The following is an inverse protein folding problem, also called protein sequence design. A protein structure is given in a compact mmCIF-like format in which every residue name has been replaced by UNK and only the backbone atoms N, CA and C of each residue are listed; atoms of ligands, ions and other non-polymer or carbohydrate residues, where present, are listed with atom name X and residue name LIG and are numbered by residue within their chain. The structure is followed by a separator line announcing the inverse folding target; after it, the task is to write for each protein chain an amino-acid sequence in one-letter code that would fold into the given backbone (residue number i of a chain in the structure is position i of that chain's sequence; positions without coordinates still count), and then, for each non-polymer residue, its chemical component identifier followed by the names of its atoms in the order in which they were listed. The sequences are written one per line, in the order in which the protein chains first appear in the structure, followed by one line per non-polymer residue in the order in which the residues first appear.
data_IF_874588603592
#
_entry.id   IF_874588603592
#
_cell.length_a   1.000
_cell.length_b   1.000
_cell.length_c   1.000
_cell.angle_alpha   90.00
_cell.angle_beta   90.00
_cell.angle_gamma   90.00
#
_symmetry.space_group_name_H-M   'P 1'
#
loop_
_entity.id
_entity.type
_entity.pdbx_description
1 polymer ?
#
# COMPACT_ATOMS: atom_id res chain seq x y z
N UNK A 1 -2.64 -24.56 18.57
CA UNK A 1 -3.58 -23.05 17.98
C UNK A 1 -3.07 -22.41 19.01
N UNK A 2 -1.95 -21.84 19.87
CA UNK A 2 -1.17 -21.04 20.60
C UNK A 2 -1.60 -19.88 20.61
N UNK A 3 -3.06 -19.07 21.64
CA UNK A 3 -3.58 -17.86 21.47
C UNK A 3 -1.84 -16.79 21.99
N UNK A 4 -1.59 -16.09 21.46
CA UNK A 4 -0.38 -15.19 21.59
C UNK A 4 -0.52 -13.96 22.05
N UNK A 5 -1.31 -13.13 21.42
CA UNK A 5 -2.13 -11.74 21.91
C UNK A 5 -3.55 -11.82 22.86
N UNK A 6 -3.70 -11.55 23.56
CA UNK A 6 -4.96 -10.68 24.67
C UNK A 6 -4.80 -9.19 24.44
N UNK A 7 -5.15 -8.64 23.53
CA UNK A 7 -5.49 -7.03 23.42
C UNK A 7 -7.08 -6.78 22.89
N UNK A 8 -7.62 -7.79 22.66
CA UNK A 8 -9.04 -7.86 22.49
C UNK A 8 -9.45 -7.30 21.24
N UNK A 9 -8.56 -7.09 20.25
CA UNK A 9 -8.50 -6.66 18.75
C UNK A 9 -8.21 -7.47 17.62
N UNK A 10 -7.29 -8.37 18.07
CA UNK A 10 -6.97 -9.52 16.75
C UNK A 10 -8.51 -10.70 17.12
N UNK A 11 -9.07 -10.43 15.63
CA UNK A 11 -10.15 -11.92 16.07
C UNK A 11 -9.72 -13.50 15.34
N UNK A 12 -8.62 -12.90 14.83
CA UNK A 12 -8.22 -14.27 14.18
C UNK A 12 -6.62 -14.19 14.03
N UNK A 13 -5.67 -15.23 14.79
CA UNK A 13 -4.41 -15.72 14.53
C UNK A 13 -3.64 -16.87 13.91
N UNK A 14 -3.32 -16.65 12.95
CA UNK A 14 -2.57 -17.90 11.60
C UNK A 14 -1.18 -17.60 12.51
N UNK A 15 -0.91 -19.26 12.09
CA UNK A 15 0.74 -19.44 12.85
C UNK A 15 0.90 -20.29 11.27
N UNK A 16 1.96 -20.16 10.75
CA UNK A 16 2.62 -21.26 9.84
C UNK A 16 4.42 -20.62 9.09
N UNK A 17 4.44 -22.12 8.72
CA UNK A 17 6.09 -22.33 8.52
C UNK A 17 6.59 -22.84 7.04
N UNK A 18 7.36 -22.26 6.59
CA UNK A 18 8.14 -22.99 5.31
C UNK A 18 9.44 -22.89 5.27
N UNK A 19 9.95 -23.97 4.45
CA UNK A 19 11.63 -23.72 3.89
C UNK A 19 11.39 -22.46 2.72
N UNK A 20 12.03 -21.39 2.40
CA UNK A 20 12.42 -20.61 1.45
C UNK A 20 13.34 -21.32 0.28
N UNK A 21 13.73 -20.66 -0.52
CA UNK A 21 14.48 -21.49 -1.69
C UNK A 21 15.71 -21.18 -1.46
N UNK A 22 16.21 -20.61 -0.59
CA UNK A 22 17.72 -21.05 0.44
C UNK A 22 17.97 -21.97 1.27
N UNK A 23 16.98 -22.20 1.63
CA UNK A 23 16.62 -23.45 2.81
C UNK A 23 16.62 -22.97 4.54
N UNK A 24 16.30 -21.43 4.25
CA UNK A 24 16.19 -20.77 5.47
C UNK A 24 14.53 -21.20 6.19
N UNK A 25 14.23 -21.45 7.42
CA UNK A 25 13.19 -21.51 8.00
C UNK A 25 12.70 -20.55 8.15
N UNK A 26 11.47 -20.23 7.64
CA UNK A 26 10.54 -18.67 7.55
C UNK A 26 9.14 -18.92 8.55
N UNK A 27 9.41 -18.34 9.86
CA UNK A 27 7.80 -18.65 10.60
C UNK A 27 7.17 -17.02 10.27
N UNK A 28 5.85 -17.30 10.13
CA UNK A 28 4.68 -16.11 9.86
C UNK A 28 3.93 -16.50 10.74
N UNK A 29 3.68 -15.45 12.15
CA UNK A 29 2.58 -15.05 12.23
C UNK A 29 1.60 -13.71 12.13
N UNK A 30 0.61 -13.92 12.03
CA UNK A 30 -0.75 -13.26 10.88
C UNK A 30 -1.82 -12.92 11.86
N UNK A 31 -2.23 -11.93 11.93
CA UNK A 31 -3.39 -11.45 12.84
C UNK A 31 -4.14 -10.50 12.17
N UNK A 32 -5.41 -10.74 12.14
CA UNK A 32 -6.61 -9.87 11.22
C UNK A 32 -7.35 -9.20 11.95
N UNK A 33 -7.30 -8.17 11.90
CA UNK A 33 -8.37 -7.41 12.47
C UNK A 33 -9.72 -7.14 12.26
N UNK A 34 -10.83 -6.73 12.54
CA UNK A 34 -12.23 -6.48 12.55
C UNK A 34 -12.71 -5.82 10.61
N UNK A 35 -11.65 -5.03 10.21
CA UNK A 35 -11.72 -4.46 9.12
C UNK A 35 -11.07 -5.14 8.09
N UNK A 36 -10.75 -6.61 8.37
CA UNK A 36 -10.19 -7.30 7.38
C UNK A 36 -8.48 -7.38 7.23
N UNK A 37 -8.08 -6.14 7.76
CA UNK A 37 -6.60 -5.66 7.31
C UNK A 37 -6.11 -6.66 8.06
N UNK A 38 -5.14 -7.59 7.67
CA UNK A 38 -4.20 -8.59 7.87
C UNK A 38 -2.87 -8.26 8.16
N UNK A 39 -2.31 -8.28 9.67
CA UNK A 39 -0.69 -7.81 9.87
C UNK A 39 0.59 -9.02 10.45
N UNK A 40 1.20 -9.00 9.43
CA UNK A 40 2.28 -10.38 9.56
C UNK A 40 3.30 -9.87 10.02
N UNK A 41 3.61 -10.54 11.12
CA UNK A 41 5.24 -10.94 11.49
C UNK A 41 6.03 -11.82 11.03
N UNK A 42 7.03 -11.85 10.43
CA UNK A 42 7.71 -12.94 9.79
C UNK A 42 9.46 -12.85 10.27
N UNK A 43 9.27 -14.45 10.82
CA UNK A 43 11.22 -14.47 11.37
C UNK A 43 11.68 -15.68 9.96
N UNK A 44 13.04 -14.93 10.47
CA UNK A 44 13.84 -16.18 9.73
C UNK A 44 15.12 -16.80 10.05
N UNK A 45 14.60 -17.92 10.78
CA UNK A 45 15.33 -19.30 11.66
C UNK A 45 15.47 -18.33 13.13
N UNK A 46 14.27 -17.95 12.88
CA UNK A 46 13.84 -17.58 14.66
C UNK A 46 14.25 -15.85 14.86
N UNK A 47 14.55 -15.12 13.77
CA UNK A 47 15.58 -13.70 13.80
C UNK A 47 14.12 -13.10 13.58
N UNK A 48 13.85 -11.80 13.43
CA UNK A 48 12.42 -10.75 13.34
C UNK A 48 13.35 -10.53 11.77
N UNK A 49 12.39 -10.86 10.95
CA UNK A 49 13.01 -10.47 9.30
C UNK A 49 11.87 -9.43 8.88
N UNK A 50 10.58 -9.18 9.07
CA UNK A 50 10.08 -8.59 8.16
C UNK A 50 8.27 -8.38 9.16
N UNK A 51 7.87 -7.21 8.76
CA UNK A 51 6.39 -6.88 8.85
C UNK A 51 5.91 -6.65 7.73
N UNK A 52 4.67 -6.96 7.69
CA UNK A 52 3.41 -6.27 6.10
C UNK A 52 2.18 -6.36 6.44
N UNK A 53 1.98 -5.44 6.28
CA UNK A 53 0.00 -5.03 6.48
C UNK A 53 -0.63 -5.12 4.91
N UNK A 54 -1.75 -6.20 4.91
CA UNK A 54 -2.12 -6.68 3.75
C UNK A 54 -3.88 -6.71 4.23
N UNK A 55 -4.52 -6.28 3.01
CA UNK A 55 -5.97 -5.69 3.20
C UNK A 55 -6.54 -7.19 2.02
N UNK A 56 -7.43 -7.54 2.56
CA UNK A 56 -7.98 -8.53 0.96
C UNK A 56 -8.95 -7.75 0.24
N UNK A 57 -8.54 -8.11 -0.77
CA UNK A 57 -9.50 -7.33 -2.13
C UNK A 57 -9.97 -8.63 -3.02
N UNK A 58 -10.74 -7.51 -4.39
CA UNK A 58 -11.87 -9.06 -4.44
C UNK A 58 -11.00 -10.07 -5.25
N UNK A 59 -9.19 -10.00 -5.54
CA UNK A 59 -8.48 -10.72 -6.13
C UNK A 59 -7.63 -11.28 -5.11
N UNK A 60 -7.71 -11.28 -3.84
CA UNK A 60 -7.16 -12.03 -2.57
C UNK A 60 -6.20 -10.98 -1.97
N UNK A 61 -5.53 -11.37 -1.23
CA UNK A 61 -4.35 -10.56 -0.12
C UNK A 61 -3.49 -9.80 -0.85
N UNK A 62 -3.71 -8.19 -0.72
CA UNK A 62 -2.36 -7.20 -1.29
C UNK A 62 -2.32 -5.99 -0.46
N UNK A 63 -0.63 -6.00 -0.38
CA UNK A 63 -0.05 -4.96 0.49
C UNK A 63 -0.94 -3.23 0.36
N UNK A 64 -1.35 -3.15 1.51
CA UNK A 64 -1.93 -1.57 1.91
C UNK A 64 -1.45 -1.25 3.12
N UNK A 65 -1.29 0.13 3.05
CA UNK A 65 -1.54 1.05 4.28
C UNK A 65 -1.13 2.40 3.54
N UNK A 66 -2.13 3.14 4.57
CA UNK A 66 -2.08 4.92 3.85
C UNK A 66 -1.33 5.45 5.04
N UNK A 67 -1.10 5.10 6.34
CA UNK A 67 -0.69 5.70 7.68
C UNK A 67 1.15 5.11 7.26
N UNK A 68 1.27 4.03 7.49
CA UNK A 68 2.79 3.83 7.38
C UNK A 68 3.40 2.61 6.38
N UNK A 69 4.72 2.06 6.21
CA UNK A 69 4.82 1.67 5.30
C UNK A 69 3.89 0.26 5.27
N UNK A 70 3.67 -0.54 4.37
CA UNK A 70 3.01 -2.03 4.11
C UNK A 70 3.84 -2.78 4.24
N UNK A 71 5.48 -2.67 4.07
CA UNK A 71 6.28 -4.03 4.25
C UNK A 71 7.33 -2.70 5.08
N UNK A 72 8.01 -3.38 6.29
CA UNK A 72 9.15 -3.13 6.94
C UNK A 72 9.94 -4.62 6.78
N UNK A 73 11.46 -4.42 6.45
CA UNK A 73 12.12 -5.56 6.97
C UNK A 73 13.50 -5.16 7.54
N UNK A 74 14.08 -5.76 8.35
CA UNK A 74 14.97 -5.63 9.96
C UNK A 74 16.28 -6.59 9.22
N UNK A 75 17.20 -6.15 9.53
CA UNK A 75 18.56 -6.95 9.29
C UNK A 75 18.52 -7.56 10.50
N UNK A 76 19.94 -8.66 10.58
CA UNK A 76 20.15 -9.52 11.80
C UNK A 76 20.67 -8.62 12.89
N UNK A 77 20.75 -7.58 12.91
CA UNK A 77 20.90 -6.52 14.09
C UNK A 77 19.39 -6.15 14.63
N UNK A 78 18.71 -6.33 14.05
CA UNK A 78 17.21 -5.93 14.33
C UNK A 78 16.69 -4.52 14.21
N UNK A 79 17.60 -3.69 12.86
CA UNK A 79 17.51 -2.40 12.99
C UNK A 79 16.73 -2.34 11.42
N UNK A 80 16.14 -1.63 11.65
CA UNK A 80 15.24 -1.48 9.98
C UNK A 80 16.14 -1.05 8.57
N UNK A 81 15.89 -2.20 7.27
CA UNK A 81 17.08 -1.53 6.44
C UNK A 81 16.10 -1.62 5.00
N UNK A 82 15.39 -2.10 5.44
CA UNK A 82 13.86 -1.11 4.24
C UNK A 82 12.36 -1.10 4.73
N UNK A 83 11.75 0.19 3.86
CA UNK A 83 10.54 -0.03 4.18
C UNK A 83 9.62 0.46 3.11
N UNK A 84 8.84 0.05 2.24
CA UNK A 84 7.99 -0.12 1.35
C UNK A 84 6.29 0.60 1.39
N UNK A 85 6.05 1.34 0.64
CA UNK A 85 4.70 1.66 0.70
C UNK A 85 3.89 1.43 -0.28
N UNK A 86 2.71 0.53 -0.37
CA UNK A 86 1.94 0.51 -1.44
C UNK A 86 0.48 0.47 -1.17
N UNK A 87 -0.26 1.03 -1.97
CA UNK A 87 -1.38 1.34 -2.39
C UNK A 87 -2.38 -0.20 -3.24
N UNK A 88 -3.10 -1.17 -2.60
CA UNK A 88 -3.96 -2.45 -3.03
C UNK A 88 -2.83 -2.97 -3.88
N UNK A 89 -1.60 -3.40 -3.90
CA UNK A 89 -1.06 -4.25 -4.08
C UNK A 89 -0.03 -3.85 -5.17
N UNK A 90 0.00 -2.37 -5.26
CA UNK A 90 1.23 -1.31 -6.22
C UNK A 90 1.75 -0.62 -5.63
N UNK A 91 3.09 -0.75 -5.62
CA UNK A 91 4.10 -0.26 -5.31
C UNK A 91 4.35 1.39 -5.72
N UNK A 92 4.21 1.75 -4.12
CA UNK A 92 4.13 3.20 -4.85
C UNK A 92 6.05 4.17 -4.27
N UNK A 93 6.39 3.51 -3.42
CA UNK A 93 7.79 3.98 -3.17
C UNK A 93 8.15 3.67 -1.89
N UNK A 94 9.75 3.78 -1.45
CA UNK A 94 10.39 3.69 0.29
C UNK A 94 10.16 4.75 0.65
N UNK A 95 10.12 5.83 0.23
CA UNK A 95 10.72 7.08 0.64
C UNK A 95 9.16 7.53 1.71
N UNK A 96 9.11 7.73 3.08
CA UNK A 96 7.58 8.31 3.53
C UNK A 96 7.39 9.71 3.24
N UNK A 97 8.57 10.15 2.87
CA UNK A 97 8.00 12.06 2.82
C UNK A 97 7.21 12.12 1.40
N UNK A 98 8.09 11.23 0.39
CA UNK A 98 7.47 11.29 -0.69
C UNK A 98 5.95 10.47 -0.88
N UNK A 99 5.65 9.68 -0.16
CA UNK A 99 4.54 8.47 0.11
C UNK A 99 3.40 10.02 0.74
N UNK A 100 3.51 10.44 1.60
CA UNK A 100 2.86 11.30 2.00
C UNK A 100 2.45 12.44 1.15
N UNK A 101 3.34 13.22 0.52
CA UNK A 101 3.67 14.38 0.11
C UNK A 101 2.53 14.16 -1.22
N UNK A 102 2.49 12.89 -1.69
CA UNK A 102 2.03 11.81 -2.69
C UNK A 102 0.29 11.79 -2.44
N UNK A 103 0.29 11.38 -1.21
CA UNK A 103 -1.32 11.32 -0.62
C UNK A 103 -2.03 12.26 -0.31
N UNK A 104 -0.91 13.29 -0.02
CA UNK A 104 -1.79 15.10 0.02
C UNK A 104 -2.33 15.82 -0.81
N UNK A 105 -1.61 15.79 -1.96
CA UNK A 105 -1.98 15.67 -3.19
C UNK A 105 -3.13 15.40 -3.76
N UNK A 106 -3.28 14.03 -3.62
CA UNK A 106 -4.62 13.34 -4.23
C UNK A 106 -5.78 14.19 -3.34
N UNK A 107 -5.42 13.39 -2.04
CA UNK A 107 -7.05 13.94 -0.58
C UNK A 107 -7.36 15.25 -0.98
N UNK A 108 -6.13 16.29 -1.24
CA UNK A 108 -6.90 18.05 -1.48
C UNK A 108 -7.21 18.20 -2.87
N UNK A 109 -7.10 16.99 -3.80
CA UNK A 109 -7.19 17.37 -5.34
C UNK A 109 -6.16 18.24 -5.60
N UNK A 110 -5.05 18.79 -5.08
CA UNK A 110 -4.03 19.88 -5.51
C UNK A 110 -3.46 19.20 -6.73
N UNK A 111 -3.21 18.05 -7.13
CA UNK A 111 -2.73 17.48 -8.33
C UNK A 111 -2.80 17.81 -9.26
N UNK A 112 -4.31 18.27 -9.48
CA UNK A 112 -4.93 18.78 -10.76
C UNK A 112 -4.39 20.45 -11.38
N UNK A 113 -3.76 20.91 -10.26
CA UNK A 113 -2.66 21.99 -10.56
C UNK A 113 -1.55 21.79 -11.45
N UNK A 114 -0.90 20.48 -11.31
CA UNK A 114 0.32 20.30 -11.56
C UNK A 114 0.30 18.94 -12.68
N UNK A 115 -0.54 18.31 -12.80
CA UNK A 115 -0.61 16.87 -13.41
C UNK A 115 0.17 17.29 -14.62
N UNK A 116 -0.37 18.26 -15.33
CA UNK A 116 0.30 18.66 -17.10
C UNK A 116 2.31 18.93 -16.85
N UNK A 117 2.42 19.05 -15.20
CA UNK A 117 3.95 19.57 -15.65
C UNK A 117 4.79 17.97 -15.09
N UNK A 118 3.83 16.80 -15.06
CA UNK A 118 4.61 15.87 -14.82
C UNK A 118 4.97 15.07 -15.29
N UNK A 119 6.23 15.18 -15.97
CA UNK A 119 6.81 14.39 -17.21
C UNK A 119 7.38 12.95 -16.75
N UNK A 120 7.34 12.20 -15.59
CA UNK A 120 7.16 11.25 -15.34
C UNK A 120 6.03 9.72 -15.90
N UNK A 121 6.00 8.80 -16.20
CA UNK A 121 4.82 8.19 -16.52
C UNK A 121 4.46 7.57 -15.23
N UNK A 122 5.77 7.13 -14.62
CA UNK A 122 5.53 6.22 -13.19
C UNK A 122 5.04 7.25 -12.31
N UNK A 123 5.36 8.21 -12.01
CA UNK A 123 4.93 9.00 -11.36
C UNK A 123 3.29 9.59 -11.57
N UNK A 124 3.14 9.57 -13.08
CA UNK A 124 1.66 9.69 -12.59
C UNK A 124 0.80 8.57 -12.53
N UNK A 125 1.32 7.02 -13.30
CA UNK A 125 1.00 6.30 -12.63
C UNK A 125 0.64 5.91 -11.26
N UNK A 126 1.53 6.04 -10.43
CA UNK A 126 1.24 6.23 -8.83
C UNK A 126 0.45 7.05 -7.93
N UNK A 127 0.01 8.11 -8.98
CA UNK A 127 -0.98 9.18 -8.14
C UNK A 127 -2.34 8.72 -8.88
N UNK A 128 -2.34 7.69 -9.94
CA UNK A 128 -3.61 7.24 -10.39
C UNK A 128 -3.99 6.58 -9.34
N UNK A 129 -3.37 5.40 -9.10
CA UNK A 129 -3.63 4.42 -7.51
C UNK A 129 -3.78 5.52 -6.45
N UNK A 130 -3.45 6.37 -6.13
CA UNK A 130 -4.43 7.03 -5.30
C UNK A 130 -5.16 7.41 -5.44
N UNK A 131 -5.47 8.28 -6.30
CA UNK A 131 -6.77 9.14 -6.84
C UNK A 131 -8.06 7.51 -7.23
N UNK A 132 -7.79 6.79 -7.48
CA UNK A 132 -8.48 5.58 -7.55
C UNK A 132 -9.05 4.57 -6.08
N UNK A 133 -7.99 4.68 -5.41
CA UNK A 133 -8.04 4.38 -4.30
C UNK A 133 -9.59 5.43 -3.52
N UNK A 134 -9.11 6.75 -3.30
CA UNK A 134 -9.56 7.62 -2.77
C UNK A 134 -11.66 7.56 -3.40
N UNK A 135 -11.43 7.75 -4.88
CA UNK A 135 -12.82 7.30 -5.35
C UNK A 135 -13.71 6.07 -5.26
N UNK A 136 -12.43 4.91 -4.97
CA UNK A 136 -13.64 3.91 -4.67
C UNK A 136 -13.48 3.02 -3.14
N UNK A 137 -12.70 3.65 -2.18
CA UNK A 137 -13.05 3.27 -0.85
C UNK A 137 -12.95 4.16 0.25
N UNK A 138 -12.48 5.48 -0.02
CA UNK A 138 -12.69 6.47 1.05
C UNK A 138 -13.68 7.53 0.75
N UNK A 139 -13.96 7.75 -0.79
CA UNK A 139 -15.29 8.78 -0.90
C UNK A 139 -16.62 7.72 -0.47
N UNK A 140 -17.73 8.89 0.39
CA UNK A 140 -19.19 8.88 0.63
C UNK A 140 -19.78 8.73 -0.55
N UNK A 141 -19.95 7.73 -1.37
CA UNK A 141 -20.91 7.21 -2.50
C UNK A 141 -21.95 8.41 -2.71
N UNK A 142 -22.77 8.62 -1.70
CA UNK A 142 -23.48 10.19 -1.82
C UNK A 142 -22.98 10.99 -2.10
N UNK A 143 -21.51 11.41 -1.77
CA UNK A 143 -21.04 12.98 -2.30
C UNK A 143 -20.97 13.16 -3.61
N UNK A 144 -22.08 13.50 -4.64
CA UNK A 144 -21.58 13.09 -5.89
C UNK A 144 -21.01 14.93 -6.56
N UNK A 145 -20.66 15.40 -5.53
CA UNK A 145 -19.76 16.47 -5.77
C UNK A 145 -18.06 16.40 -5.42
N UNK A 146 -17.45 15.76 -4.68
CA UNK A 146 -16.34 14.83 -4.79
C UNK A 146 -16.09 13.70 -5.59
N UNK A 147 -16.71 13.13 -5.65
CA UNK A 147 -16.96 11.80 -6.75
C UNK A 147 -16.52 12.50 -8.31
N UNK A 148 -17.70 13.76 -8.48
CA UNK A 148 -17.16 13.98 -10.04
C UNK A 148 -15.95 14.68 -9.85
N UNK A 149 -15.00 15.38 -9.01
CA UNK A 149 -13.46 15.79 -8.41
C UNK A 149 -12.73 14.95 -8.75
N UNK A 150 -12.75 13.80 -8.32
CA UNK A 150 -12.47 12.38 -8.26
C UNK A 150 -11.82 12.07 -9.66
N UNK A 151 -13.21 11.99 -10.20
CA UNK A 151 -13.30 11.62 -11.80
C UNK A 151 -12.73 12.90 -12.80
N UNK A 152 -13.05 13.48 -12.63
CA UNK A 152 -11.85 14.99 -13.20
C UNK A 152 -10.39 15.10 -13.11
N UNK A 153 -10.55 14.84 -11.94
CA UNK A 153 -8.61 14.39 -11.55
C UNK A 153 -8.19 13.17 -12.29
N UNK A 154 -8.70 11.90 -12.43
CA UNK A 154 -8.34 10.74 -13.33
C UNK A 154 -8.41 11.05 -14.49
N UNK A 155 -9.51 11.58 -15.25
CA UNK A 155 -9.82 11.91 -16.86
C UNK A 155 -8.67 12.84 -16.94
N UNK A 156 -8.25 13.63 -16.08
CA UNK A 156 -6.97 14.75 -16.50
C UNK A 156 -5.60 13.69 -16.47
N UNK A 157 -5.54 12.94 -15.80
CA UNK A 157 -4.11 11.89 -14.96
C UNK A 157 -4.15 11.09 -16.81
N UNK A 158 -5.16 10.57 -17.02
CA UNK A 158 -5.05 9.45 -17.57
C UNK A 158 -4.53 9.74 -19.53
N UNK A 159 -5.70 11.19 -19.64
CA UNK A 159 -5.17 12.32 -20.89
C UNK A 159 -3.91 12.74 -20.84
N UNK A 160 -3.18 12.76 -19.86
CA UNK A 160 -1.64 13.28 -19.70
C UNK A 160 -0.59 11.95 -19.77
N UNK A 161 -1.15 10.70 -19.28
CA UNK A 161 -0.50 9.26 -19.85
C UNK A 161 -0.06 9.47 -20.85
N UNK A 162 -1.36 9.48 -21.89
CA UNK A 162 -1.38 8.60 -22.63
C UNK A 162 -0.87 9.82 -24.07
N UNK A 163 -0.45 11.31 -23.24
CA UNK A 163 0.83 12.15 -23.99
C UNK A 163 2.25 11.65 -24.10
N UNK A 164 2.14 11.44 -22.98
CA UNK A 164 3.79 10.84 -22.46
C UNK A 164 4.09 9.79 -23.54
N UNK A 165 2.83 8.78 -22.86
CA UNK A 165 3.13 7.74 -23.52
C UNK A 165 3.46 7.26 -25.37
N UNK A 166 2.75 7.98 -25.91
CA UNK A 166 2.73 8.85 -27.51
C UNK A 166 4.35 9.59 -27.48
N UNK A 167 4.76 10.46 -26.80
CA UNK A 167 6.27 11.18 -27.29
C UNK A 167 7.11 10.27 -26.52
N UNK A 168 7.05 9.45 -26.39
CA UNK A 168 8.11 8.25 -26.22
C UNK A 168 8.47 6.88 -26.96
N UNK A 169 7.00 6.44 -28.14
CA UNK A 169 6.87 5.46 -28.94
C UNK A 169 7.94 6.33 -30.10
#
# INVERSE_FOLDING_TARGET
MEKYFEDGISKCLYAFNYDDEDGNKVDVLSTCDENGVNYNTIFENGILAGRSIMVEIKDGYNFHNLYEPSIIRYDEDGEIWSREYYILGKYITDNKNEFFKMKEKCINLSILKSINKIRSISKLEKYKVFLEYYLCYDTDPHDEETINKYNEALDKLESRLIILKLEQA
#
